data_IF_799242423499
#
_entry.id   IF_799242423499
#
_cell.length_a   1.000
_cell.length_b   1.000
_cell.length_c   1.000
_cell.angle_alpha   90.00
_cell.angle_beta   90.00
_cell.angle_gamma   90.00
#
_symmetry.space_group_name_H-M   'P 1'
#
loop_
_entity.id
_entity.type
_entity.pdbx_description
1 polymer ?
#
# COMPACT_ATOMS: atom_id res chain seq x y z
N UNK A 1 -12.94 29.01 -17.85
CA UNK A 1 -14.35 28.93 -18.01
C UNK A 1 -14.28 27.91 -19.66
N UNK A 2 -13.27 28.56 -20.50
CA UNK A 2 -13.50 27.57 -21.73
C UNK A 2 -12.61 26.47 -21.71
N UNK A 3 -11.37 26.37 -20.66
CA UNK A 3 -10.47 25.45 -20.42
C UNK A 3 -11.21 23.79 -19.88
N UNK A 4 -11.67 24.38 -19.05
CA UNK A 4 -12.38 23.26 -18.17
C UNK A 4 -13.35 22.97 -18.98
N UNK A 5 -14.43 23.49 -19.70
CA UNK A 5 -15.27 22.40 -20.79
C UNK A 5 -14.61 22.08 -22.09
N UNK A 6 -13.92 21.95 -22.63
CA UNK A 6 -12.75 21.74 -23.32
C UNK A 6 -12.53 20.27 -22.82
N UNK A 7 -11.82 20.16 -21.40
CA UNK A 7 -11.26 19.32 -20.63
C UNK A 7 -12.44 18.19 -20.38
N UNK A 8 -13.91 18.60 -20.34
CA UNK A 8 -14.82 17.99 -19.40
C UNK A 8 -15.37 17.21 -21.35
N UNK A 9 -15.43 18.15 -22.18
CA UNK A 9 -15.74 17.53 -23.43
C UNK A 9 -14.91 16.18 -24.02
N UNK A 10 -13.62 16.18 -24.08
CA UNK A 10 -12.91 15.90 -24.03
C UNK A 10 -13.07 14.28 -23.63
N UNK A 11 -13.10 14.20 -22.32
CA UNK A 11 -13.21 13.58 -20.77
C UNK A 11 -14.48 12.25 -21.26
N UNK A 12 -15.31 13.00 -21.60
CA UNK A 12 -17.15 12.44 -21.61
C UNK A 12 -16.81 12.13 -23.02
N UNK A 13 -16.98 12.55 -24.40
CA UNK A 13 -16.72 12.08 -24.99
C UNK A 13 -16.12 11.20 -26.02
N UNK A 14 -14.67 10.96 -25.28
CA UNK A 14 -13.90 10.20 -25.62
C UNK A 14 -14.47 8.63 -24.62
N UNK A 15 -14.66 9.08 -23.20
CA UNK A 15 -14.83 7.69 -22.24
C UNK A 15 -16.13 7.20 -23.01
N UNK A 16 -16.98 7.94 -22.89
CA UNK A 16 -18.68 7.60 -23.01
C UNK A 16 -18.48 7.08 -24.64
N UNK A 17 -17.95 7.87 -25.64
CA UNK A 17 -18.55 7.65 -27.08
C UNK A 17 -18.16 6.21 -27.43
N UNK A 18 -16.87 5.99 -27.17
CA UNK A 18 -15.89 4.92 -27.51
C UNK A 18 -16.84 3.12 -26.52
N UNK A 19 -17.24 3.92 -25.33
CA UNK A 19 -18.09 2.65 -24.67
C UNK A 19 -19.69 2.43 -25.48
N UNK A 20 -20.32 3.36 -25.89
CA UNK A 20 -21.95 3.83 -26.78
C UNK A 20 -21.52 2.80 -28.03
N UNK A 21 -20.06 3.64 -28.74
CA UNK A 21 -19.99 2.84 -30.05
C UNK A 21 -19.76 1.85 -29.61
N UNK A 22 -19.26 0.81 -28.95
CA UNK A 22 -18.71 -0.70 -28.81
C UNK A 22 -20.56 -1.75 -28.69
N UNK A 23 -20.84 -0.57 -27.33
CA UNK A 23 -22.30 -1.30 -27.12
C UNK A 23 -22.99 -1.78 -28.42
N UNK A 24 -23.17 -0.62 -29.32
CA UNK A 24 -23.97 -0.45 -30.33
C UNK A 24 -23.51 -1.45 -31.52
N UNK A 25 -22.28 -1.36 -31.51
CA UNK A 25 -21.21 -2.64 -32.68
C UNK A 25 -21.53 -4.42 -32.04
N UNK A 26 -22.06 -4.20 -30.88
CA UNK A 26 -22.01 -5.97 -30.75
C UNK A 26 -23.36 -6.30 -30.66
N UNK A 27 -24.14 -5.80 -30.29
CA UNK A 27 -25.62 -5.52 -30.49
C UNK A 27 -26.02 -5.52 -32.07
N UNK A 28 -25.54 -4.88 -33.18
CA UNK A 28 -25.50 -4.90 -34.56
C UNK A 28 -25.11 -6.36 -35.18
N UNK A 29 -23.58 -6.50 -34.40
CA UNK A 29 -23.10 -8.14 -34.87
C UNK A 29 -23.90 -9.31 -34.51
N UNK A 30 -24.53 -9.03 -32.65
CA UNK A 30 -25.39 -10.03 -32.47
C UNK A 30 -26.47 -10.16 -33.11
N UNK A 31 -27.01 -9.15 -33.58
CA UNK A 31 -28.72 -9.11 -34.66
C UNK A 31 -28.27 -9.60 -35.68
N UNK A 32 -26.96 -9.07 -36.36
CA UNK A 32 -26.65 -9.99 -37.51
C UNK A 32 -26.52 -12.03 -37.55
N UNK A 33 -25.87 -11.99 -36.65
CA UNK A 33 -25.64 -13.30 -35.94
C UNK A 33 -26.92 -13.88 -35.64
N UNK A 34 -27.55 -13.85 -35.53
CA UNK A 34 -28.81 -14.01 -34.98
C UNK A 34 -29.37 -14.28 -36.13
N UNK A 35 -29.80 -13.81 -37.04
CA UNK A 35 -30.63 -13.54 -38.43
C UNK A 35 -30.43 -15.16 -39.07
N UNK A 36 -28.43 -15.12 -39.05
CA UNK A 36 -28.35 -16.06 -40.08
C UNK A 36 -28.41 -17.60 -39.57
N UNK A 37 -27.56 -17.54 -38.23
CA UNK A 37 -26.98 -18.70 -37.50
C UNK A 37 -27.76 -19.09 -36.24
N UNK A 38 -27.42 -20.44 -35.90
CA UNK A 38 -28.18 -21.02 -35.08
C UNK A 38 -27.27 -20.45 -33.76
N UNK A 39 -28.47 -20.46 -32.62
CA UNK A 39 -28.28 -19.59 -31.32
C UNK A 39 -26.71 -19.48 -30.74
N UNK A 40 -26.35 -21.08 -30.74
CA UNK A 40 -25.14 -21.84 -30.25
C UNK A 40 -23.82 -21.10 -30.74
N UNK A 41 -24.16 -20.67 -31.92
CA UNK A 41 -22.64 -19.78 -33.02
C UNK A 41 -22.59 -18.64 -32.55
N UNK A 42 -23.79 -17.86 -32.66
CA UNK A 42 -23.78 -16.90 -32.12
C UNK A 42 -22.82 -16.15 -31.06
N UNK A 43 -23.59 -17.42 -29.68
CA UNK A 43 -22.88 -17.38 -28.39
C UNK A 43 -21.50 -17.55 -28.08
N UNK A 44 -20.81 -18.00 -28.94
CA UNK A 44 -19.60 -18.15 -29.04
C UNK A 44 -19.06 -17.10 -29.59
N UNK A 45 -19.18 -16.66 -30.86
CA UNK A 45 -18.51 -15.81 -31.68
C UNK A 45 -18.47 -14.25 -30.49
N UNK A 46 -19.30 -13.75 -30.13
CA UNK A 46 -19.77 -12.60 -28.86
C UNK A 46 -18.77 -13.18 -27.92
N UNK A 47 -18.82 -14.16 -27.17
CA UNK A 47 -18.05 -14.25 -26.27
C UNK A 47 -16.43 -14.15 -26.71
N UNK A 48 -15.79 -14.71 -27.60
CA UNK A 48 -14.32 -14.25 -28.48
C UNK A 48 -14.43 -12.94 -28.44
N UNK A 49 -15.93 -12.30 -29.28
CA UNK A 49 -15.26 -10.72 -29.93
C UNK A 49 -15.13 -9.70 -28.34
N UNK A 50 -15.74 -10.68 -27.56
CA UNK A 50 -16.33 -9.58 -26.12
C UNK A 50 -14.76 -9.80 -25.27
N UNK A 51 -14.19 -11.05 -25.92
CA UNK A 51 -12.98 -11.35 -24.92
C UNK A 51 -11.44 -10.98 -25.66
N UNK A 52 -11.84 -10.50 -26.87
CA UNK A 52 -10.97 -9.88 -28.28
C UNK A 52 -11.02 -8.54 -27.17
N UNK A 53 -12.35 -7.65 -27.71
CA UNK A 53 -12.31 -6.68 -27.09
C UNK A 53 -11.69 -5.66 -25.61
N UNK A 54 -11.74 -7.08 -24.70
CA UNK A 54 -11.51 -6.72 -23.64
C UNK A 54 -9.85 -6.95 -23.53
N UNK A 55 -9.34 -7.91 -24.21
CA UNK A 55 -8.20 -8.35 -24.82
C UNK A 55 -7.51 -6.32 -25.17
N UNK A 56 -8.11 -5.73 -25.91
CA UNK A 56 -7.22 -5.11 -26.44
C UNK A 56 -7.18 -3.87 -26.37
N UNK A 57 -9.18 -3.47 -25.59
CA UNK A 57 -9.01 -1.87 -24.73
C UNK A 57 -8.87 -2.06 -22.57
N UNK A 58 -8.56 -3.63 -22.69
CA UNK A 58 -8.34 -3.74 -21.23
C UNK A 58 -6.99 -3.00 -20.70
N UNK A 59 -6.04 -2.66 -21.41
CA UNK A 59 -4.41 -2.21 -21.16
C UNK A 59 -4.80 -0.70 -21.61
N UNK A 60 -5.70 -0.21 -22.46
CA UNK A 60 -5.98 1.14 -22.39
C UNK A 60 -7.15 1.80 -21.48
N UNK A 61 -8.25 1.22 -21.28
CA UNK A 61 -9.71 1.63 -20.29
C UNK A 61 -8.71 1.29 -18.95
N UNK A 62 -8.14 0.60 -18.76
CA UNK A 62 -7.60 -0.10 -17.17
C UNK A 62 -6.38 1.04 -17.38
N UNK A 63 -6.54 1.99 -16.22
CA UNK A 63 -5.07 2.48 -16.87
C UNK A 63 -3.73 1.39 -16.16
N UNK A 64 -2.95 2.01 -16.51
CA UNK A 64 -1.81 1.20 -16.36
C UNK A 64 -1.15 0.05 -15.46
N UNK A 65 -2.11 0.56 -14.49
CA UNK A 65 -2.26 -0.56 -13.37
C UNK A 65 -3.00 -0.10 -12.39
N UNK A 66 -3.90 -1.20 -12.22
CA UNK A 66 -4.90 -1.08 -11.07
C UNK A 66 -4.32 -0.56 -9.66
N UNK A 67 -3.58 0.30 -9.81
CA UNK A 67 -2.96 1.16 -8.44
C UNK A 67 -3.03 1.37 -7.77
N UNK A 68 -4.41 2.66 -8.01
CA UNK A 68 -4.90 3.55 -6.99
C UNK A 68 -5.97 4.32 -7.40
N UNK A 69 -7.07 4.89 -6.51
CA UNK A 69 -8.43 5.30 -7.06
C UNK A 69 -7.68 6.49 -7.52
N UNK A 70 -8.13 7.37 -8.75
CA UNK A 70 -8.32 7.89 -9.46
C UNK A 70 -7.73 9.24 -9.30
N UNK A 71 -7.63 9.91 -7.73
CA UNK A 71 -7.49 10.44 -7.31
C UNK A 71 -6.02 10.37 -6.35
N UNK A 72 -5.50 9.75 -6.26
CA UNK A 72 -4.10 9.51 -5.56
C UNK A 72 -2.88 9.75 -5.97
N UNK A 73 -1.99 10.95 -5.25
CA UNK A 73 -0.71 11.06 -5.90
C UNK A 73 0.04 10.55 -4.91
N UNK A 74 1.34 9.55 -4.84
CA UNK A 74 1.92 9.41 -3.48
C UNK A 74 3.07 9.29 -4.22
N UNK A 75 3.99 10.00 -3.09
CA UNK A 75 5.66 10.52 -3.08
C UNK A 75 6.23 9.41 -2.66
N UNK A 76 7.01 9.23 -3.67
CA UNK A 76 8.39 7.44 -3.23
C UNK A 76 9.27 7.90 -4.11
N UNK A 77 9.88 7.25 -3.99
CA UNK A 77 11.51 7.54 -4.74
C UNK A 77 11.78 6.91 -5.95
N UNK A 78 10.84 6.24 -6.72
CA UNK A 78 10.21 5.00 -7.55
C UNK A 78 9.94 5.53 -8.49
N UNK A 79 10.22 4.98 -9.92
CA UNK A 79 9.43 5.87 -11.00
C UNK A 79 7.80 5.55 -11.40
N UNK A 80 7.26 4.83 -10.46
CA UNK A 80 5.79 4.41 -10.05
C UNK A 80 5.89 3.96 -9.05
N UNK A 81 4.75 4.08 -8.27
CA UNK A 81 4.41 3.71 -6.66
C UNK A 81 3.20 1.92 -6.96
N UNK A 82 3.87 1.36 -7.97
CA UNK A 82 3.76 -0.21 -7.97
C UNK A 82 3.58 -0.62 -7.05
N UNK A 83 3.27 -1.32 -6.14
CA UNK A 83 3.18 -2.39 -5.73
C UNK A 83 2.81 -3.70 -6.04
N UNK A 84 4.30 -4.32 -6.53
CA UNK A 84 3.95 -5.62 -7.56
C UNK A 84 3.04 -6.66 -6.81
N UNK A 85 2.07 -7.00 -7.69
CA UNK A 85 1.08 -8.20 -7.37
C UNK A 85 1.41 -9.67 -6.64
N UNK A 86 2.37 -9.80 -7.13
CA UNK A 86 3.43 -10.67 -5.77
C UNK A 86 3.91 -11.05 -4.35
N UNK A 87 3.79 -9.04 -4.41
CA UNK A 87 4.51 -8.64 -2.92
C UNK A 87 2.81 -8.38 -2.25
N UNK A 88 1.82 -8.15 -3.05
CA UNK A 88 0.37 -7.60 -2.24
C UNK A 88 -0.19 -9.37 -2.04
N UNK A 89 0.10 -10.70 -2.69
CA UNK A 89 -0.60 -11.69 -2.94
C UNK A 89 0.92 -12.34 -1.46
N UNK A 90 1.99 -12.31 -1.44
CA UNK A 90 2.65 -12.35 -0.17
C UNK A 90 2.48 -11.91 0.98
N UNK A 91 1.85 -10.49 0.74
CA UNK A 91 1.72 -9.65 2.13
C UNK A 91 0.11 -10.36 2.68
N UNK A 92 -0.38 -10.49 1.85
CA UNK A 92 -1.95 -10.90 2.24
C UNK A 92 -1.72 -12.79 2.94
N UNK A 93 -1.08 -13.53 2.37
CA UNK A 93 -0.49 -14.98 2.78
C UNK A 93 0.23 -14.77 3.82
N UNK A 94 0.79 -13.46 4.26
CA UNK A 94 1.79 -13.63 5.86
C UNK A 94 0.73 -12.03 6.55
N UNK A 95 -0.38 -11.79 6.27
CA UNK A 95 -0.65 -11.01 7.41
C UNK A 95 -1.79 -11.99 8.74
N UNK A 96 -1.37 -13.68 8.65
CA UNK A 96 -2.25 -14.20 9.82
C UNK A 96 -1.02 -14.53 10.44
N UNK A 97 0.42 -14.07 10.08
CA UNK A 97 1.60 -14.45 11.13
C UNK A 97 2.13 -12.94 11.62
N UNK A 98 1.55 -12.25 11.57
CA UNK A 98 1.37 -10.64 11.82
C UNK A 98 0.59 -10.67 13.17
N UNK A 99 1.38 -10.32 14.32
CA UNK A 99 0.91 -10.02 15.87
C UNK A 99 -0.18 -8.94 15.47
N UNK A 100 -1.57 -9.14 16.22
CA UNK A 100 -2.75 -8.30 16.10
C UNK A 100 -2.62 -7.61 17.66
N UNK A 101 -2.64 -6.43 17.96
CA UNK A 101 -2.93 -5.80 18.66
C UNK A 101 -3.69 -4.90 19.29
N UNK A 102 -4.36 -4.54 20.23
CA UNK A 102 -5.59 -3.90 20.65
C UNK A 102 -5.13 -2.33 21.23
N UNK A 103 -3.94 -2.10 21.29
CA UNK A 103 -3.60 -0.89 22.02
C UNK A 103 -1.97 -0.95 21.52
N UNK A 104 -1.62 0.45 20.43
CA UNK A 104 -0.17 0.08 20.83
C UNK A 104 0.14 1.63 21.32
N UNK A 105 -0.37 2.53 21.96
CA UNK A 105 -0.37 3.37 23.01
C UNK A 105 1.00 3.13 23.90
N UNK A 106 2.17 4.00 23.79
CA UNK A 106 2.82 3.94 25.09
C UNK A 106 2.07 5.05 26.35
N UNK A 107 2.12 5.02 27.61
CA UNK A 107 1.98 5.22 28.53
C UNK A 107 3.01 6.53 28.79
N UNK A 108 2.24 7.71 28.35
CA UNK A 108 3.34 9.07 28.67
C UNK A 108 3.89 9.15 29.66
N UNK A 109 3.45 8.79 30.94
CA UNK A 109 4.42 8.66 32.08
C UNK A 109 5.80 7.53 32.41
N UNK A 110 5.44 6.77 31.05
CA UNK A 110 6.52 5.22 31.05
C UNK A 110 8.00 6.24 30.72
N UNK A 111 8.57 7.23 31.57
CA UNK A 111 10.26 7.66 31.40
C UNK A 111 10.65 7.19 32.84
N UNK A 112 12.40 7.00 32.13
CA UNK A 112 13.47 6.97 32.75
C UNK A 112 13.50 7.49 33.99
N UNK A 113 13.81 7.35 35.38
CA UNK A 113 13.87 8.57 36.49
C UNK A 113 15.28 9.03 36.12
N UNK A 114 15.28 10.12 36.94
CA UNK A 114 16.40 11.35 36.62
C UNK A 114 17.75 10.25 36.68
N UNK A 115 18.77 10.77 35.89
CA UNK A 115 20.04 10.12 36.52
C UNK A 115 20.66 11.45 36.95
N UNK A 116 21.13 10.38 38.30
CA UNK A 116 22.34 10.65 39.56
C UNK A 116 23.68 10.50 39.20
N UNK A 117 23.60 9.84 38.44
CA UNK A 117 25.19 9.93 38.55
C UNK A 117 26.24 10.95 37.71
N UNK A 118 27.31 10.85 38.68
CA UNK A 118 28.43 11.53 38.39
C UNK A 118 29.40 11.19 37.30
N UNK A 119 29.21 9.92 37.13
CA UNK A 119 30.39 9.35 36.26
C UNK A 119 30.63 8.56 35.21
N UNK A 120 31.30 8.50 34.09
CA UNK A 120 30.57 7.78 32.57
C UNK A 120 30.83 6.67 32.79
N UNK A 121 29.80 5.67 32.05
CA UNK A 121 29.70 4.27 32.38
C UNK A 121 28.84 3.88 31.02
N UNK A 122 29.37 2.58 30.70
CA UNK A 122 28.95 1.78 29.35
C UNK A 122 27.15 1.87 29.58
N UNK A 123 26.24 1.96 28.86
CA UNK A 123 25.24 1.50 28.77
C UNK A 123 24.57 1.30 27.51
N UNK A 124 24.27 0.23 27.63
CA UNK A 124 23.61 -1.18 26.86
C UNK A 124 21.81 -0.71 26.60
N UNK A 125 21.38 -0.80 25.64
CA UNK A 125 20.22 -0.42 25.68
C UNK A 125 19.79 -1.73 24.30
N UNK A 126 18.79 -2.79 24.44
CA UNK A 126 18.45 -3.66 23.62
C UNK A 126 16.92 -2.78 23.40
N UNK A 127 16.74 -2.64 22.53
CA UNK A 127 15.10 -2.35 21.87
C UNK A 127 14.57 -3.33 20.68
N UNK A 128 13.77 -3.80 20.56
CA UNK A 128 12.73 -4.60 19.27
C UNK A 128 12.28 -3.71 18.09
N UNK A 129 12.51 -4.22 16.82
CA UNK A 129 11.96 -3.62 15.84
C UNK A 129 10.88 -4.56 15.65
N UNK A 130 9.75 -4.14 15.83
CA UNK A 130 7.98 -5.36 15.67
C UNK A 130 7.13 -4.92 14.61
N UNK A 131 6.80 -5.17 13.44
CA UNK A 131 5.45 -5.39 13.19
C UNK A 131 4.41 -5.62 13.60
N UNK A 132 3.24 -4.67 13.49
CA UNK A 132 2.16 -5.50 14.53
C UNK A 132 1.22 -4.34 13.47
N UNK A 133 -0.15 -5.47 13.45
CA UNK A 133 -1.13 -4.92 13.13
C UNK A 133 -2.59 -4.43 14.19
N UNK A 134 -2.66 -3.11 14.38
CA UNK A 134 -3.29 -2.08 15.60
C UNK A 134 -4.64 -1.14 14.83
N UNK A 135 -5.45 -0.99 15.72
CA UNK A 135 -6.99 0.02 15.39
C UNK A 135 -6.34 1.50 15.49
N UNK A 136 -6.15 2.61 14.35
CA UNK A 136 -5.74 3.82 14.38
C UNK A 136 -7.23 4.42 15.33
N UNK A 137 -8.41 4.01 14.57
CA UNK A 137 -9.74 4.41 15.36
C UNK A 137 -10.42 3.67 14.69
N UNK A 138 -12.07 3.52 15.13
CA UNK A 138 -12.87 2.58 15.11
C UNK A 138 -13.40 2.42 13.53
N UNK A 139 -12.76 1.24 13.15
CA UNK A 139 -12.83 0.45 11.73
C UNK A 139 -11.62 0.24 11.04
N UNK A 140 -10.82 1.55 11.64
CA UNK A 140 -9.73 1.81 10.75
C UNK A 140 -8.58 0.96 11.20
N UNK A 141 -7.79 -0.21 10.52
CA UNK A 141 -6.55 -1.02 10.70
C UNK A 141 -5.59 -1.17 10.21
N UNK A 142 -4.64 -0.85 10.41
CA UNK A 142 -3.38 -0.65 9.98
C UNK A 142 -1.98 -1.42 10.55
N UNK A 143 -1.06 -2.32 10.18
CA UNK A 143 0.24 -2.47 10.12
C UNK A 143 0.85 -1.44 10.35
N UNK A 144 1.54 -1.31 11.67
CA UNK A 144 2.74 -0.22 12.10
C UNK A 144 3.93 -1.24 12.70
N UNK A 145 4.65 -0.57 12.24
CA UNK A 145 6.03 -0.64 12.45
C UNK A 145 6.82 -0.31 13.67
N UNK A 146 6.93 -0.39 15.02
CA UNK A 146 6.98 -0.29 16.02
C UNK A 146 8.42 -0.58 16.85
N UNK A 147 8.56 0.24 18.18
CA UNK A 147 10.02 -0.55 18.83
C UNK A 147 9.17 -1.00 20.32
N UNK A 148 9.46 -2.42 20.59
CA UNK A 148 8.77 -2.94 21.51
C UNK A 148 7.67 -3.42 20.97
N UNK A 149 6.69 -2.95 20.21
CA UNK A 149 5.52 -3.19 19.91
C UNK A 149 4.69 -2.05 20.39
N UNK A 150 5.17 -0.90 20.72
CA UNK A 150 4.70 0.38 21.11
C UNK A 150 4.53 1.34 20.14
N UNK A 151 3.46 2.66 20.25
CA UNK A 151 4.04 4.16 19.54
C UNK A 151 3.75 4.74 20.67
N UNK A 152 4.70 5.63 20.63
CA UNK A 152 5.99 6.33 20.84
C UNK A 152 6.99 4.69 20.90
N UNK A 153 7.74 4.58 20.53
CA UNK A 153 8.92 3.38 21.00
C UNK A 153 9.45 4.05 22.49
N UNK A 154 9.77 3.24 23.17
CA UNK A 154 10.46 3.30 24.53
C UNK A 154 11.16 4.49 25.09
N UNK A 155 11.06 5.20 25.82
CA UNK A 155 12.00 6.89 26.01
C UNK A 155 13.50 5.98 26.22
N UNK A 156 14.45 6.69 25.77
CA UNK A 156 15.70 6.41 26.04
C UNK A 156 16.46 7.75 27.04
N UNK A 157 17.08 7.73 27.69
CA UNK A 157 18.01 8.46 29.20
C UNK A 157 19.06 8.43 28.95
N UNK A 158 20.12 9.21 28.54
CA UNK A 158 21.39 8.99 28.79
C UNK A 158 22.04 10.24 29.11
N UNK A 159 23.18 10.30 29.77
CA UNK A 159 23.83 11.97 30.11
C UNK A 159 25.17 11.48 29.36
N UNK A 160 25.22 13.21 28.53
CA UNK A 160 26.48 13.29 27.55
C UNK A 160 27.37 12.71 28.03
N UNK A 161 28.63 12.35 27.53
CA UNK A 161 29.87 12.06 27.72
C UNK A 161 29.93 10.46 27.90
N UNK A 162 29.07 9.69 27.91
CA UNK A 162 28.54 8.46 27.61
C UNK A 162 29.79 8.24 26.86
N UNK A 163 30.77 7.34 26.80
CA UNK A 163 31.86 6.46 25.90
C UNK A 163 31.15 5.68 25.39
N UNK A 164 30.42 4.50 25.56
CA UNK A 164 30.10 3.39 24.80
C UNK A 164 28.67 3.38 25.05
N UNK A 165 27.69 3.75 23.61
CA UNK A 165 26.07 3.90 24.40
C UNK A 165 25.85 2.87 22.64
N UNK A 166 25.58 2.06 23.06
CA UNK A 166 24.49 0.85 21.94
C UNK A 166 23.67 0.61 22.14
N UNK A 167 22.71 1.02 21.07
CA UNK A 167 21.37 0.15 21.15
C UNK A 167 21.52 -0.53 20.16
N UNK A 168 20.95 -2.14 20.28
CA UNK A 168 20.94 -3.33 19.57
C UNK A 168 19.45 -3.62 19.25
N UNK A 169 19.28 -4.27 18.00
CA UNK A 169 18.07 -4.81 17.63
C UNK A 169 18.00 -6.37 18.64
N UNK A 170 16.62 -6.76 19.39
CA UNK A 170 16.82 -7.94 20.17
C UNK A 170 16.44 -9.08 19.04
N UNK A 171 16.14 -8.36 17.92
CA UNK A 171 15.55 -9.60 16.68
C UNK A 171 17.15 -10.34 16.19
N UNK A 172 17.18 -11.66 15.95
CA UNK A 172 18.65 -11.88 15.12
C UNK A 172 18.47 -11.59 13.89
N UNK A 173 19.67 -10.65 13.10
CA UNK A 173 20.36 -10.40 11.87
C UNK A 173 19.68 -9.18 11.47
N UNK A 174 19.38 -8.17 12.09
CA UNK A 174 18.87 -6.38 12.50
C UNK A 174 20.12 -5.54 12.84
N UNK A 175 20.38 -4.55 11.81
CA UNK A 175 21.88 -3.84 12.04
C UNK A 175 21.87 -3.35 13.32
N UNK A 176 23.15 -3.09 13.62
CA UNK A 176 23.46 -2.60 15.11
C UNK A 176 23.98 -0.97 14.92
N UNK A 177 23.21 -0.34 15.46
CA UNK A 177 23.75 1.15 15.69
C UNK A 177 24.65 1.63 16.63
N UNK A 178 25.73 1.85 16.27
CA UNK A 178 26.83 2.14 17.68
C UNK A 178 27.13 3.44 17.15
N UNK A 179 26.67 4.20 18.01
CA UNK A 179 26.99 5.81 17.78
C UNK A 179 28.52 6.28 18.57
N UNK A 180 29.14 5.78 17.72
CA UNK A 180 30.69 6.91 18.30
C UNK A 180 30.63 8.09 18.78
N UNK A 181 30.76 8.53 19.75
CA UNK A 181 31.00 10.15 19.47
C UNK A 181 32.21 10.32 18.65
N UNK A 182 32.45 12.01 17.80
CA UNK A 182 33.27 12.04 17.37
C UNK A 182 34.69 12.79 18.09
#
# INVERSE_FOLDING_TARGET
MAEIFYLTKYLILQSFGIFIAIIFCAILLFGILYKWHSKKTATILFLIFFGVLLFLFAPKVLPGRFEYPFALKTYGPADSPAIPFKNILAFFKNLNRIEKVADIARDPNDIPPPITRAQSEKIKINITSKEVISEMAPGVVMPYWTFDGKVPGPFLRVREGVKNFVVQSAQPGTLYLSLRPP
#
